data_IF_253073066357
#
_entry.id   IF_253073066357
#
_cell.length_a   1.000
_cell.length_b   1.000
_cell.length_c   1.000
_cell.angle_alpha   90.00
_cell.angle_beta   90.00
_cell.angle_gamma   90.00
#
_symmetry.space_group_name_H-M   'P 1'
#
loop_
_entity.id
_entity.type
_entity.pdbx_description
1 polymer ?
#
# COMPACT_ATOMS: atom_id res chain seq x y z
N UNK A 1 9.00 -9.13 -12.44
CA UNK A 1 8.35 -8.99 -11.07
C UNK A 1 6.95 -8.81 -10.80
N UNK A 2 6.31 -10.01 -11.91
CA UNK A 2 4.48 -9.61 -12.04
C UNK A 2 4.13 -10.04 -10.80
N UNK A 3 4.63 -11.42 -10.44
CA UNK A 3 4.34 -12.16 -9.34
C UNK A 3 4.44 -11.20 -7.89
N UNK A 4 5.80 -10.58 -7.34
CA UNK A 4 6.22 -9.87 -6.61
C UNK A 4 4.96 -8.47 -6.32
N UNK A 5 4.07 -7.77 -7.05
CA UNK A 5 3.75 -6.73 -7.28
C UNK A 5 2.05 -7.20 -7.16
N UNK A 6 2.14 -8.38 -7.49
CA UNK A 6 0.66 -9.50 -7.21
C UNK A 6 0.12 -9.63 -5.65
N UNK A 7 1.47 -10.51 -5.32
CA UNK A 7 1.70 -10.59 -4.19
C UNK A 7 1.51 -9.55 -3.01
N UNK A 8 2.09 -8.37 -3.25
CA UNK A 8 2.23 -7.03 -2.43
C UNK A 8 0.91 -6.21 -2.33
N UNK A 9 0.13 -6.77 -3.81
CA UNK A 9 -1.26 -5.89 -3.67
C UNK A 9 -2.03 -6.72 -3.09
N UNK A 10 -2.39 -7.71 -2.90
CA UNK A 10 -2.86 -8.44 -2.34
C UNK A 10 -2.71 -8.48 -0.94
N UNK A 11 -1.29 -8.45 -0.20
CA UNK A 11 -1.40 -7.94 1.25
C UNK A 11 -1.45 -6.87 1.42
N UNK A 12 -1.18 -5.89 0.81
CA UNK A 12 -1.78 -4.82 1.04
C UNK A 12 -3.26 -4.64 1.33
N UNK A 13 -4.45 -5.37 0.30
CA UNK A 13 -5.58 -5.12 0.37
C UNK A 13 -6.27 -6.22 1.68
N UNK A 14 -5.47 -6.67 2.23
CA UNK A 14 -5.66 -7.84 3.32
C UNK A 14 -5.39 -6.68 4.63
N UNK A 15 -4.57 -6.48 4.40
CA UNK A 15 -3.98 -5.39 5.53
C UNK A 15 -4.77 -3.96 5.38
N UNK A 16 -5.23 -3.24 4.43
CA UNK A 16 -6.24 -2.38 4.66
C UNK A 16 -7.68 -2.65 5.79
N UNK A 17 -7.88 -3.87 5.56
CA UNK A 17 -9.30 -4.34 7.00
C UNK A 17 -8.85 -4.27 7.79
N UNK A 18 -8.02 -5.12 8.05
CA UNK A 18 -6.78 -4.35 9.28
C UNK A 18 -7.05 -3.02 9.68
N UNK A 19 -6.63 -2.41 9.59
CA UNK A 19 -6.38 -0.91 9.32
C UNK A 19 -8.21 -0.34 9.43
N UNK A 20 -8.83 -0.59 8.91
CA UNK A 20 -10.40 0.03 9.07
C UNK A 20 -10.92 -0.92 10.12
N UNK A 21 -11.30 -1.72 10.55
CA UNK A 21 -11.24 -2.15 11.68
C UNK A 21 -11.30 -1.19 13.03
N UNK A 22 -9.44 -1.19 13.13
CA UNK A 22 -8.61 -0.32 14.37
C UNK A 22 -9.42 0.72 13.95
N UNK A 23 -9.55 1.67 12.96
CA UNK A 23 -9.72 3.19 12.97
C UNK A 23 -11.60 2.53 13.11
N UNK A 24 -11.83 1.82 12.90
CA UNK A 24 -13.95 2.19 13.11
C UNK A 24 -13.24 1.76 14.77
N UNK A 25 -12.51 1.29 15.65
CA UNK A 25 -12.48 0.78 16.99
C UNK A 25 -11.87 2.24 17.76
N UNK A 26 -10.80 2.97 17.07
CA UNK A 26 -10.49 4.25 17.63
C UNK A 26 -12.10 5.66 17.37
N UNK A 27 -12.43 5.06 16.21
CA UNK A 27 -13.96 6.44 16.00
C UNK A 27 -14.69 6.16 17.16
N UNK A 28 -15.17 4.70 17.29
CA UNK A 28 -15.97 4.69 18.44
C UNK A 28 -15.77 4.83 19.60
N UNK A 29 -14.37 4.46 20.28
CA UNK A 29 -13.50 4.78 21.36
C UNK A 29 -13.99 6.79 21.63
N UNK A 30 -13.30 7.58 20.09
CA UNK A 30 -13.18 9.02 20.50
C UNK A 30 -15.14 9.40 20.69
N UNK A 31 -15.94 8.61 19.92
CA UNK A 31 -17.25 9.35 20.24
C UNK A 31 -17.94 8.94 21.91
N UNK A 32 -17.47 8.17 22.22
CA UNK A 32 -17.47 7.56 23.35
C UNK A 32 -16.91 8.41 24.32
N UNK A 33 -15.76 9.05 24.50
CA UNK A 33 -14.86 9.91 24.98
C UNK A 33 -15.27 11.26 25.00
N UNK A 34 -16.39 11.50 24.15
CA UNK A 34 -16.71 13.10 24.03
C UNK A 34 -15.61 13.49 23.32
N UNK A 35 -14.44 13.68 23.21
CA UNK A 35 -13.33 14.41 22.18
C UNK A 35 -13.99 14.46 20.72
N UNK A 36 -13.93 15.64 20.11
CA UNK A 36 -14.38 15.94 19.30
C UNK A 36 -13.59 14.94 17.48
N UNK A 37 -14.22 14.31 17.55
CA UNK A 37 -13.56 13.13 16.79
C UNK A 37 -13.21 13.68 15.36
N UNK A 38 -11.95 13.48 14.91
CA UNK A 38 -11.39 13.41 14.00
C UNK A 38 -10.33 12.03 13.43
N UNK A 39 -10.20 11.51 15.18
CA UNK A 39 -9.08 10.28 15.40
C UNK A 39 -9.12 8.83 14.28
N UNK A 40 -10.40 8.66 14.26
CA UNK A 40 -11.06 7.57 13.23
C UNK A 40 -10.92 7.85 11.98
N UNK A 41 -10.89 9.03 10.82
CA UNK A 41 -10.94 9.71 10.15
C UNK A 41 -9.82 9.51 9.51
N UNK A 42 -8.59 9.74 10.22
CA UNK A 42 -7.34 9.90 9.32
C UNK A 42 -7.05 8.55 9.08
N UNK A 43 -7.27 7.41 10.13
CA UNK A 43 -6.82 5.97 9.78
C UNK A 43 -8.22 5.33 8.67
N UNK A 44 -8.79 5.69 8.99
CA UNK A 44 -9.90 5.42 6.79
C UNK A 44 -9.68 6.09 6.09
N UNK A 45 -8.61 7.20 6.03
CA UNK A 45 -8.60 7.94 5.18
C UNK A 45 -6.99 7.35 4.06
N UNK A 46 -6.19 6.79 5.67
CA UNK A 46 -4.89 5.92 5.02
C UNK A 46 -5.57 4.50 4.66
N UNK A 47 -6.46 4.00 4.87
CA UNK A 47 -7.01 2.27 4.79
C UNK A 47 -7.48 2.53 3.15
N UNK A 48 -8.09 3.63 2.81
CA UNK A 48 -8.70 4.09 1.41
C UNK A 48 -8.07 3.90 0.30
N UNK A 49 -6.59 4.66 1.11
CA UNK A 49 -5.38 4.67 -0.35
C UNK A 49 -4.91 3.91 -0.29
N UNK A 50 -4.73 2.97 1.18
CA UNK A 50 -3.86 1.29 0.77
C UNK A 50 -4.31 0.51 0.22
N UNK A 51 -6.22 0.76 -0.09
CA UNK A 51 -6.78 -0.04 -0.66
C UNK A 51 -6.88 0.08 -2.25
N UNK A 52 -6.65 1.59 -2.68
CA UNK A 52 -6.20 2.02 -3.94
C UNK A 52 -5.11 1.19 -4.20
N UNK A 53 -4.48 1.31 -3.65
CA UNK A 53 -3.00 1.23 -4.28
C UNK A 53 -2.42 -0.41 -4.42
N UNK A 54 -3.43 -1.37 -3.01
CA UNK A 54 -3.34 -2.74 -3.82
C UNK A 54 -4.31 -2.80 -4.76
N UNK A 55 -5.01 -2.45 -4.99
CA UNK A 55 -6.34 -2.74 -6.13
C UNK A 55 -5.00 -2.38 -7.62
N UNK A 56 -4.53 -0.74 -7.69
CA UNK A 56 -4.07 -0.77 -8.83
C UNK A 56 -2.48 -1.48 -8.86
N UNK A 57 -1.61 -1.85 -7.78
CA UNK A 57 -0.59 -3.01 -7.94
C UNK A 57 -1.14 -4.31 -8.62
N UNK A 58 -2.55 -4.84 -8.38
CA UNK A 58 -3.04 -6.20 -8.93
C UNK A 58 -3.50 -5.78 -10.50
N UNK A 59 -3.95 -4.63 -10.37
CA UNK A 59 -5.14 -4.62 -12.07
C UNK A 59 -3.74 -3.85 -13.32
N UNK A 60 -2.95 -2.64 -12.99
CA UNK A 60 -1.94 -2.34 -13.21
C UNK A 60 -0.65 -2.93 -12.97
N UNK A 61 -0.10 -3.93 -12.56
CA UNK A 61 0.79 -4.96 -13.14
C UNK A 61 1.35 -5.15 -13.85
N UNK A 62 1.14 -5.05 -14.86
CA UNK A 62 2.19 -4.88 -16.27
C UNK A 62 2.38 -3.84 -16.59
N UNK A 63 2.05 -2.40 -16.28
CA UNK A 63 2.47 -1.53 -16.42
C UNK A 63 3.08 -0.56 -15.75
N UNK A 64 3.89 0.10 -16.76
CA UNK A 64 4.83 1.30 -15.74
C UNK A 64 4.04 1.83 -14.94
N UNK A 65 3.36 2.49 -15.52
CA UNK A 65 2.45 3.98 -15.14
C UNK A 65 1.96 2.99 -13.56
N UNK A 66 1.52 2.05 -13.23
CA UNK A 66 0.65 1.51 -12.37
C UNK A 66 1.76 1.64 -11.46
N UNK A 67 2.79 1.39 -11.53
CA UNK A 67 4.05 1.42 -10.31
C UNK A 67 4.31 2.78 -10.15
N UNK A 68 4.64 3.48 -10.83
CA UNK A 68 4.62 4.99 -10.66
C UNK A 68 3.55 5.02 -9.60
N UNK A 69 1.93 5.01 -10.07
CA UNK A 69 0.89 5.69 -9.44
C UNK A 69 0.91 4.77 -7.86
N UNK A 70 0.95 3.60 -7.65
CA UNK A 70 1.67 3.29 -6.14
C UNK A 70 2.31 3.62 -5.56
N UNK A 71 3.33 4.03 -6.25
CA UNK A 71 4.83 4.99 -5.19
C UNK A 71 4.49 6.02 -4.68
N UNK A 72 3.63 6.82 -5.56
CA UNK A 72 3.07 8.39 -4.90
C UNK A 72 2.10 8.11 -4.09
N UNK A 73 0.72 6.69 -4.28
CA UNK A 73 -0.04 6.78 -3.14
C UNK A 73 -0.05 6.29 -2.12
N UNK A 74 1.40 5.21 -1.91
CA UNK A 74 2.08 4.95 -0.68
C UNK A 74 3.06 5.27 -0.38
N UNK A 75 3.37 6.22 -0.86
CA UNK A 75 3.75 7.39 -0.48
C UNK A 75 3.23 8.86 0.51
N UNK A 76 1.96 8.82 -0.20
CA UNK A 76 1.30 9.74 0.76
C UNK A 76 0.47 9.55 1.78
N UNK A 77 0.24 7.97 1.87
CA UNK A 77 -0.38 7.44 2.92
C UNK A 77 0.23 6.89 3.88
N UNK A 78 1.77 6.86 3.58
CA UNK A 78 2.76 6.81 4.46
C UNK A 78 3.25 7.94 4.82
N UNK A 79 3.17 9.06 4.49
CA UNK A 79 3.15 10.67 5.17
C UNK A 79 1.87 10.80 5.96
N UNK A 80 0.78 10.50 5.54
CA UNK A 80 -0.24 11.18 5.98
C UNK A 80 -0.50 9.90 7.49
N UNK A 81 -0.05 8.88 7.60
CA UNK A 81 -0.39 8.09 8.61
C UNK A 81 0.91 8.15 9.90
N UNK A 82 2.23 8.69 9.22
CA UNK A 82 3.36 9.22 9.90
C UNK A 82 2.83 11.14 10.20
N UNK A 83 1.98 11.61 10.44
CA UNK A 83 1.40 12.62 10.23
C UNK A 83 0.72 13.09 11.31
N UNK A 84 -0.46 11.15 11.98
CA UNK A 84 -1.29 11.36 12.57
C UNK A 84 -0.58 10.61 14.13
N UNK A 85 0.55 11.05 13.74
CA UNK A 85 1.55 10.36 15.09
C UNK A 85 1.58 11.67 16.03
N UNK A 86 0.54 11.25 17.24
CA UNK A 86 0.15 12.15 18.42
C UNK A 86 -1.14 11.22 18.72
N UNK A 87 -1.90 10.64 18.32
CA UNK A 87 -3.75 9.92 18.62
C UNK A 87 -3.33 8.58 18.21
N UNK A 88 -2.54 7.99 17.82
CA UNK A 88 -2.55 6.56 17.48
C UNK A 88 -1.00 5.72 17.31
N UNK A 89 -0.64 5.05 18.52
CA UNK A 89 0.63 4.34 17.74
C UNK A 89 0.47 2.96 16.66
N UNK A 90 -0.73 2.48 16.18
CA UNK A 90 -0.58 1.85 15.14
C UNK A 90 -0.77 2.67 14.14
N UNK A 91 -1.39 3.21 13.81
CA UNK A 91 -1.77 4.40 12.46
C UNK A 91 0.11 4.84 12.28
N UNK A 92 1.55 4.93 12.85
CA UNK A 92 2.28 5.32 12.56
C UNK A 92 2.99 3.81 12.14
N UNK A 93 2.80 2.63 12.61
CA UNK A 93 3.07 1.59 12.39
C UNK A 93 2.81 1.41 10.74
N UNK A 94 1.35 1.51 10.20
CA UNK A 94 0.94 1.65 8.78
C UNK A 94 1.56 2.01 8.07
N UNK A 95 1.66 3.82 8.69
CA UNK A 95 2.57 4.89 7.73
C UNK A 95 3.28 4.16 7.53
N UNK A 96 4.18 3.72 8.25
CA UNK A 96 5.70 2.76 7.52
C UNK A 96 6.14 1.89 6.88
N UNK A 97 5.02 1.00 7.21
CA UNK A 97 4.45 0.10 6.20
C UNK A 97 4.66 0.50 4.69
N UNK A 98 3.78 1.62 4.59
CA UNK A 98 3.43 2.23 3.26
C UNK A 98 4.31 2.88 2.82
N UNK A 99 5.06 3.10 3.34
CA UNK A 99 6.61 4.16 3.09
C UNK A 99 7.63 2.64 2.52
N UNK A 100 7.62 1.47 3.12
CA UNK A 100 8.05 0.44 2.71
C UNK A 100 7.57 -0.37 1.18
N UNK A 101 6.47 -0.08 1.55
CA UNK A 101 5.72 -0.36 -0.22
C UNK A 101 6.10 0.16 -1.40
N UNK A 102 5.43 1.84 -0.78
CA UNK A 102 6.27 3.21 -1.53
C UNK A 102 7.49 2.79 -2.24
N UNK A 103 8.54 2.29 -1.35
CA UNK A 103 10.12 2.74 -1.68
C UNK A 103 10.17 1.19 -2.82
N UNK A 104 9.65 -0.31 -2.36
CA UNK A 104 9.54 -1.44 -3.18
C UNK A 104 8.94 -0.91 -4.17
N UNK A 105 7.59 -0.67 -4.72
CA UNK A 105 6.98 0.37 -5.72
C UNK A 105 8.61 1.01 -6.97
N UNK A 106 9.24 1.81 -5.94
CA UNK A 106 10.18 2.83 -6.77
C UNK A 106 10.81 2.04 -7.03
N UNK A 107 11.53 1.36 -6.61
CA UNK A 107 12.80 0.67 -7.20
C UNK A 107 12.46 -0.42 -8.57
N UNK A 108 11.18 -0.99 -8.47
CA UNK A 108 10.28 -1.92 -9.09
C UNK A 108 10.44 -0.81 -10.39
N UNK A 109 10.42 0.74 -10.38
CA UNK A 109 9.62 1.49 -11.45
C UNK A 109 11.69 1.71 -12.09
N UNK A 110 12.08 2.13 -10.86
CA UNK A 110 13.65 2.16 -11.92
C UNK A 110 13.98 0.71 -12.22
N UNK A 111 14.23 -0.52 -11.84
CA UNK A 111 14.63 -1.37 -12.51
C UNK A 111 13.98 -1.58 -13.78
N UNK A 112 12.68 -1.14 -13.79
CA UNK A 112 11.82 -0.96 -15.18
C UNK A 112 12.19 -0.28 -16.63
N UNK A 113 13.01 0.84 -16.03
CA UNK A 113 13.80 1.55 -16.74
C UNK A 113 15.14 1.00 -17.94
N UNK A 114 15.92 0.34 -16.52
CA UNK A 114 17.16 -0.64 -17.48
C UNK A 114 16.52 -1.65 -18.63
N UNK A 115 15.90 -2.35 -18.43
CA UNK A 115 15.06 -3.42 -19.08
C UNK A 115 13.79 -3.01 -19.70
N UNK A 116 13.45 -2.68 -21.16
CA UNK A 116 12.46 -2.59 -21.61
C UNK A 116 11.69 -3.69 -21.89
N UNK A 117 12.27 -4.86 -21.79
CA UNK A 117 11.14 -6.11 -22.12
C UNK A 117 11.47 -6.79 -21.02
N UNK A 118 10.58 -7.17 -19.57
CA UNK A 118 10.37 -8.34 -19.62
C UNK A 118 8.71 -8.55 -19.88
N UNK A 119 8.14 -9.62 -20.64
CA UNK A 119 6.97 -10.44 -20.89
C UNK A 119 7.78 -11.20 -19.87
N UNK A 120 6.09 -11.64 -18.94
CA UNK A 120 6.16 -12.86 -18.11
C UNK A 120 6.59 -14.17 -19.23
N UNK A 121 7.30 -15.16 -18.50
CA UNK A 121 7.21 -16.19 -19.43
C UNK A 121 8.46 -16.59 -20.53
N UNK A 122 9.68 -16.88 -19.86
CA UNK A 122 10.58 -17.55 -20.43
C UNK A 122 11.76 -18.61 -19.41
N UNK A 123 11.31 -18.61 -18.28
CA UNK A 123 12.38 -20.21 -17.38
C UNK A 123 11.50 -21.55 -17.55
N UNK A 124 11.09 -21.86 -18.41
CA UNK A 124 10.03 -23.37 -18.40
C UNK A 124 10.22 -23.84 -19.67
N UNK A 125 11.39 -23.47 -20.41
CA UNK A 125 11.88 -23.91 -21.61
C UNK A 125 13.48 -24.27 -21.76
N UNK A 126 14.26 -24.49 -20.96
CA UNK A 126 15.58 -24.94 -20.90
C UNK A 126 15.64 -26.25 -20.05
N UNK A 127 14.86 -26.96 -20.16
CA UNK A 127 14.64 -28.32 -18.68
C UNK A 127 14.30 -29.85 -20.35
N UNK A 128 14.22 -29.93 -20.81
CA UNK A 128 13.13 -30.76 -21.70
C UNK A 128 13.80 -30.80 -23.47
N UNK A 129 15.07 -30.49 -23.24
CA UNK A 129 16.29 -31.11 -24.63
C UNK A 129 16.74 -32.47 -23.93
#
# INVERSE_FOLDING_TARGET
MKTAKLIIGIISIVLTFLVLFQSCAAGLGDAMMDEGGTSGFSGLFVAILMLIGGIVAIAARNSRGGGIFCTILYGLAGILGLTAQGIFEDLVIWGGLCLIFAVIFLISVIRWKKNPQQPVTKEEKEKTE
#
